data_IF_628868178572
#
_entry.id   IF_628868178572
#
_cell.length_a   1.000
_cell.length_b   1.000
_cell.length_c   1.000
_cell.angle_alpha   90.00
_cell.angle_beta   90.00
_cell.angle_gamma   90.00
#
_symmetry.space_group_name_H-M   'P 1'
#
loop_
_entity.id
_entity.type
_entity.pdbx_description
1 polymer ?
#
# COMPACT_ATOMS: atom_id res chain seq x y z
N UNK A 1 -10.16 -1.04 21.88
CA UNK A 1 -8.93 -1.87 22.15
C UNK A 1 -8.75 -2.32 20.51
N UNK A 2 -7.30 -2.50 19.95
CA UNK A 2 -6.99 -3.13 18.78
C UNK A 2 -6.57 -4.63 18.49
N UNK A 3 -7.80 -5.68 19.38
CA UNK A 3 -7.65 -6.46 20.03
C UNK A 3 -6.37 -7.25 20.30
N UNK A 4 -4.90 -6.98 20.45
CA UNK A 4 -3.88 -6.98 21.12
C UNK A 4 -4.22 -8.00 22.75
N UNK A 5 -3.88 -9.11 22.79
CA UNK A 5 -3.39 -9.81 23.80
C UNK A 5 -2.64 -9.12 24.86
N UNK A 6 -2.51 -8.63 26.20
CA UNK A 6 -1.98 -8.01 27.24
C UNK A 6 -0.26 -8.09 26.66
N UNK A 7 0.46 -9.39 26.73
CA UNK A 7 1.29 -9.68 26.36
C UNK A 7 2.24 -9.19 24.88
N UNK A 8 1.41 -9.09 23.80
CA UNK A 8 1.91 -8.98 22.75
C UNK A 8 1.27 -7.32 22.84
N UNK A 9 0.31 -6.35 23.77
CA UNK A 9 0.49 -4.87 23.59
C UNK A 9 1.37 -4.49 24.15
N UNK A 10 2.16 -5.35 25.00
CA UNK A 10 3.20 -4.45 26.39
C UNK A 10 4.38 -4.71 24.96
N UNK A 11 4.14 -5.78 24.42
CA UNK A 11 5.64 -5.99 23.75
C UNK A 11 5.86 -4.79 22.38
N UNK A 12 4.66 -4.79 21.60
CA UNK A 12 4.84 -3.73 20.67
C UNK A 12 4.80 -2.16 20.89
N UNK A 13 3.51 -2.01 22.00
CA UNK A 13 3.55 -0.47 22.72
C UNK A 13 4.68 -0.14 23.03
N UNK A 14 5.27 -0.79 24.01
CA UNK A 14 6.86 -0.59 25.22
C UNK A 14 7.96 0.02 23.84
N UNK A 15 8.31 -0.69 22.31
CA UNK A 15 8.80 -0.49 21.46
C UNK A 15 8.34 0.80 20.23
N UNK A 16 6.85 1.35 20.16
CA UNK A 16 6.81 2.50 19.62
C UNK A 16 7.40 3.63 20.45
N UNK A 17 8.50 4.37 19.63
CA UNK A 17 8.55 6.30 20.08
C UNK A 17 7.93 6.45 19.31
N UNK A 18 7.24 7.63 20.01
CA UNK A 18 6.56 8.61 19.43
C UNK A 18 7.17 10.23 19.03
N UNK A 19 7.11 10.61 18.28
CA UNK A 19 7.96 12.19 18.14
C UNK A 19 6.73 12.75 16.94
N UNK A 20 7.18 14.25 17.20
CA UNK A 20 6.08 15.37 16.68
C UNK A 20 6.89 15.54 15.14
N UNK A 21 6.14 15.34 14.03
CA UNK A 21 6.73 15.67 12.52
C UNK A 21 6.71 16.76 12.74
N UNK A 22 7.70 17.07 11.68
CA UNK A 22 7.74 18.95 11.42
C UNK A 22 7.41 18.91 10.08
N UNK A 23 6.96 17.85 9.51
CA UNK A 23 6.15 17.67 7.83
C UNK A 23 4.81 16.26 8.03
N UNK A 24 4.82 15.95 6.86
CA UNK A 24 4.01 14.80 6.56
C UNK A 24 4.19 13.77 7.94
N UNK A 25 3.34 12.92 8.51
CA UNK A 25 3.66 11.40 9.28
C UNK A 25 4.57 10.86 8.73
N UNK A 26 5.43 10.08 9.56
CA UNK A 26 6.55 8.91 8.94
C UNK A 26 6.85 8.12 9.83
N UNK A 27 6.68 6.53 9.87
CA UNK A 27 7.23 5.53 10.17
C UNK A 27 8.56 5.27 10.29
N UNK A 28 9.60 5.00 11.05
CA UNK A 28 10.92 4.49 10.88
C UNK A 28 11.02 2.98 11.40
N UNK A 29 11.03 1.97 10.72
CA UNK A 29 11.31 0.68 11.56
C UNK A 29 12.63 0.72 11.99
N UNK A 30 12.99 -0.66 13.19
CA UNK A 30 14.08 -1.06 13.79
C UNK A 30 15.04 -1.57 12.72
N UNK A 31 16.16 -1.27 12.53
CA UNK A 31 17.19 -1.84 11.52
C UNK A 31 17.72 -3.00 12.32
N UNK A 32 17.56 -3.30 13.78
CA UNK A 32 17.79 -4.16 14.11
C UNK A 32 16.75 -4.80 15.17
N UNK A 33 16.59 -5.79 15.97
CA UNK A 33 15.44 -5.85 17.14
C UNK A 33 15.82 -5.31 18.35
N UNK A 34 16.95 -5.16 18.60
CA UNK A 34 17.82 -3.94 20.04
C UNK A 34 17.24 -2.67 19.76
N UNK A 35 16.57 -2.09 18.43
CA UNK A 35 16.07 -0.76 18.28
C UNK A 35 14.30 -0.78 18.35
N UNK A 36 13.84 0.51 18.70
CA UNK A 36 12.21 0.66 18.93
C UNK A 36 11.94 1.11 17.12
N UNK A 37 10.93 1.03 17.10
CA UNK A 37 10.19 1.84 16.05
C UNK A 37 9.85 3.21 16.49
N UNK A 38 9.68 3.68 15.45
CA UNK A 38 9.19 5.38 15.40
C UNK A 38 8.18 5.78 14.35
N UNK A 39 7.14 6.40 14.88
CA UNK A 39 5.66 6.65 14.81
C UNK A 39 6.09 8.15 14.87
N UNK A 40 5.79 9.15 13.55
CA UNK A 40 6.50 10.63 13.60
C UNK A 40 4.74 10.70 13.05
N UNK A 41 3.71 11.52 14.00
CA UNK A 41 2.93 11.98 13.23
C UNK A 41 2.31 13.77 13.89
N UNK A 42 1.86 14.47 13.25
CA UNK A 42 1.18 15.95 13.29
C UNK A 42 0.44 15.87 14.47
N UNK A 43 0.52 17.32 14.76
CA UNK A 43 -0.24 17.69 15.83
C UNK A 43 -1.03 19.73 15.85
N UNK A 44 -1.60 19.55 16.55
CA UNK A 44 -1.88 20.71 17.19
C UNK A 44 -1.04 21.56 18.07
N UNK A 45 -1.37 23.08 18.38
CA UNK A 45 -0.83 23.41 19.78
C UNK A 45 -0.24 22.46 20.99
N UNK A 46 -1.35 21.81 21.54
CA UNK A 46 -1.56 21.22 23.03
C UNK A 46 -2.31 19.83 22.72
N UNK A 47 -2.60 19.48 21.53
CA UNK A 47 -3.17 18.32 21.40
C UNK A 47 -2.82 17.32 20.04
N UNK A 48 -3.64 16.00 19.78
CA UNK A 48 -2.96 15.49 18.39
C UNK A 48 -4.06 16.45 17.26
N UNK A 49 -5.18 16.42 18.27
CA UNK A 49 -6.47 16.93 16.78
C UNK A 49 -6.88 15.62 16.12
N UNK A 50 -7.93 15.59 15.00
CA UNK A 50 -8.44 14.74 14.59
C UNK A 50 -7.22 14.21 13.52
N UNK A 51 -6.96 14.70 12.43
CA UNK A 51 -5.65 14.66 11.74
C UNK A 51 -4.68 14.18 12.08
N UNK A 52 -4.35 14.49 12.88
CA UNK A 52 -2.62 13.99 13.80
C UNK A 52 -3.28 12.82 14.03
N UNK A 53 -4.45 12.46 15.07
CA UNK A 53 -4.41 11.15 15.56
C UNK A 53 -4.53 10.03 14.27
N UNK A 54 -5.76 10.24 13.35
CA UNK A 54 -5.92 9.82 12.46
C UNK A 54 -4.43 9.45 11.64
N UNK A 55 -3.92 10.43 11.16
CA UNK A 55 -2.02 10.04 10.93
C UNK A 55 -1.22 9.34 11.72
N UNK A 56 -1.66 9.57 13.59
CA UNK A 56 -1.02 8.68 13.79
C UNK A 56 -1.25 6.83 13.44
N UNK A 57 -1.87 6.69 13.65
CA UNK A 57 -3.33 5.10 12.94
C UNK A 57 -2.31 5.05 12.50
N UNK A 58 -2.25 5.25 11.07
CA UNK A 58 -1.84 4.94 10.26
C UNK A 58 -0.54 4.26 10.02
N UNK A 59 0.48 5.34 10.88
CA UNK A 59 1.81 5.50 11.30
C UNK A 59 1.88 4.03 11.91
N UNK A 60 1.12 3.85 13.37
CA UNK A 60 1.18 2.94 13.82
C UNK A 60 1.24 1.88 13.36
N UNK A 61 -0.44 1.44 11.97
CA UNK A 61 -0.04 0.24 11.27
C UNK A 61 1.03 0.06 10.88
N UNK A 62 2.05 0.84 10.13
CA UNK A 62 3.60 0.85 10.16
C UNK A 62 3.83 0.02 10.88
N UNK A 63 4.52 0.70 12.02
CA UNK A 63 4.84 0.51 12.76
C UNK A 63 4.90 -1.17 13.37
N UNK A 64 3.89 -1.51 14.18
CA UNK A 64 3.23 -3.03 14.12
C UNK A 64 3.50 -3.89 13.19
N UNK A 65 3.23 -3.67 11.93
CA UNK A 65 3.58 -4.85 10.78
C UNK A 65 5.70 -4.81 11.12
N UNK A 66 6.43 -3.52 11.16
CA UNK A 66 7.94 -3.45 11.49
C UNK A 66 8.18 -4.12 12.49
N UNK A 67 7.56 -4.01 13.56
CA UNK A 67 8.19 -4.54 14.86
C UNK A 67 8.12 -6.06 14.41
N UNK A 68 6.67 -6.55 13.97
CA UNK A 68 6.55 -8.00 14.22
C UNK A 68 7.14 -8.59 12.91
N UNK A 69 7.49 -7.66 11.64
CA UNK A 69 8.29 -8.68 11.01
C UNK A 69 9.67 -8.60 11.03
N UNK A 70 9.84 -7.71 11.66
CA UNK A 70 11.47 -7.67 12.57
C UNK A 70 11.83 -8.82 13.72
N UNK A 71 10.92 -9.29 14.62
CA UNK A 71 10.66 -10.01 15.63
C UNK A 71 10.20 -11.10 15.45
N UNK A 72 9.46 -11.83 14.56
CA UNK A 72 8.52 -12.76 14.73
C UNK A 72 8.56 -13.43 13.88
N UNK A 73 9.51 -13.06 12.42
CA UNK A 73 10.18 -13.53 11.15
C UNK A 73 10.58 -14.87 11.83
N UNK A 74 10.51 -16.23 10.93
CA UNK A 74 10.88 -17.34 11.32
C UNK A 74 12.64 -17.58 11.19
N UNK A 75 13.08 -16.81 10.78
CA UNK A 75 14.61 -16.65 10.58
C UNK A 75 15.05 -15.00 10.28
N UNK A 76 16.56 -14.39 10.64
CA UNK A 76 16.51 -12.95 10.62
C UNK A 76 16.78 -12.73 9.23
N UNK A 77 17.32 -13.69 8.07
CA UNK A 77 17.31 -13.51 6.80
C UNK A 77 15.77 -13.27 6.44
N UNK A 78 14.50 -13.11 6.82
CA UNK A 78 13.66 -13.05 6.06
C UNK A 78 12.58 -12.10 6.82
N UNK A 79 13.52 -10.88 7.76
CA UNK A 79 12.73 -9.46 8.02
C UNK A 79 12.20 -9.18 6.65
N UNK A 80 11.23 -8.67 7.44
CA UNK A 80 10.42 -7.72 6.56
C UNK A 80 9.42 -8.19 5.74
N UNK A 81 8.11 -7.63 5.41
CA UNK A 81 7.31 -8.27 4.11
C UNK A 81 7.88 -7.60 2.84
N UNK A 82 7.63 -8.18 1.43
CA UNK A 82 7.84 -8.41 -0.04
C UNK A 82 8.47 -6.80 -0.51
N UNK A 83 7.54 -5.99 0.06
CA UNK A 83 7.75 -4.99 -0.36
C UNK A 83 6.78 -3.43 0.44
N UNK A 84 6.62 -2.12 0.03
CA UNK A 84 6.27 -1.10 0.33
C UNK A 84 4.53 -1.33 0.85
N UNK A 85 4.42 -1.82 -0.34
CA UNK A 85 2.93 -2.45 -0.47
C UNK A 85 2.23 -3.01 0.71
N UNK A 86 2.92 -4.07 0.80
CA UNK A 86 2.69 -4.73 2.07
C UNK A 86 2.50 -4.24 3.10
N UNK A 87 3.46 -3.62 3.41
CA UNK A 87 3.36 -2.08 4.59
C UNK A 87 2.47 -1.33 4.54
N UNK A 88 2.31 -0.98 3.72
CA UNK A 88 1.00 0.41 3.61
C UNK A 88 -0.36 -0.44 3.73
N UNK A 89 -0.90 -1.35 3.53
CA UNK A 89 -1.88 -2.33 3.46
C UNK A 89 -2.43 -2.23 5.38
N UNK A 90 -0.73 -2.87 6.15
CA UNK A 90 -1.04 -2.58 7.25
C UNK A 90 -2.01 -1.41 7.52
N UNK A 91 -0.81 0.17 7.51
CA UNK A 91 -1.09 1.18 7.42
C UNK A 91 -2.38 1.61 7.65
N UNK A 92 -3.16 1.55 6.55
CA UNK A 92 -5.06 1.36 5.89
C UNK A 92 -5.50 0.78 7.05
N UNK A 93 -5.23 -0.50 7.34
CA UNK A 93 -6.23 -1.06 8.25
C UNK A 93 -6.32 -0.16 9.87
N UNK A 94 -5.20 -0.02 10.11
CA UNK A 94 -5.17 0.46 11.28
C UNK A 94 -5.63 2.38 11.31
N UNK A 95 -5.20 3.15 10.19
CA UNK A 95 -6.13 4.21 10.19
C UNK A 95 -7.63 4.19 10.21
N UNK A 96 -8.37 3.01 9.77
CA UNK A 96 -9.42 2.91 9.56
C UNK A 96 -10.04 2.33 10.60
N UNK A 97 -9.38 1.85 11.60
CA UNK A 97 -10.02 1.73 13.03
C UNK A 97 -9.69 2.97 14.22
N UNK A 98 -9.15 4.00 12.85
CA UNK A 98 -9.36 5.02 14.30
C UNK A 98 -10.30 5.91 14.75
N UNK A 99 -11.40 6.16 14.20
CA UNK A 99 -12.41 6.08 14.40
C UNK A 99 -13.21 5.15 15.49
N UNK A 100 -12.90 4.04 14.77
CA UNK A 100 -13.77 3.24 16.33
C UNK A 100 -12.94 3.15 17.79
N UNK A 101 -11.61 3.45 17.63
CA UNK A 101 -10.44 3.31 18.85
C UNK A 101 -10.56 5.00 19.55
N UNK A 102 -11.42 5.43 19.31
CA UNK A 102 -11.59 6.52 20.05
C UNK A 102 -13.41 6.38 20.49
N UNK A 103 -13.86 5.24 20.03
CA UNK A 103 -15.53 5.15 20.44
C UNK A 103 -16.55 5.99 19.70
N UNK A 104 -16.01 6.34 18.33
CA UNK A 104 -16.96 6.56 16.79
C UNK A 104 -17.01 5.38 16.46
N UNK A 105 -17.51 4.35 16.43
CA UNK A 105 -17.75 3.38 15.49
C UNK A 105 -18.20 3.69 14.08
N UNK A 106 -17.86 3.04 13.50
CA UNK A 106 -18.33 3.52 11.81
C UNK A 106 -20.20 2.66 11.19
N UNK A 107 -20.45 3.54 11.05
CA UNK A 107 -22.35 3.33 11.29
C UNK A 107 -22.79 2.26 10.27
N UNK A 108 -21.99 2.13 9.31
CA UNK A 108 -22.22 1.34 8.13
C UNK A 108 -21.41 0.85 7.48
N UNK A 109 -20.41 -0.42 8.07
CA UNK A 109 -19.24 -1.21 7.77
C UNK A 109 -19.16 -1.24 6.36
N UNK A 110 -20.12 -2.13 5.67
CA UNK A 110 -20.40 -2.64 4.29
C UNK A 110 -20.37 -1.63 3.62
N UNK A 111 -21.07 -0.57 3.62
CA UNK A 111 -20.84 0.93 2.66
C UNK A 111 -19.49 1.61 2.78
N UNK A 112 -18.56 1.51 3.90
CA UNK A 112 -17.68 2.30 4.13
C UNK A 112 -16.64 1.08 3.22
N UNK A 113 -16.59 -0.25 3.37
CA UNK A 113 -15.92 -1.15 2.50
C UNK A 113 -16.52 -1.29 1.19
N UNK A 114 -17.63 -0.78 0.63
CA UNK A 114 -17.79 -0.60 -0.83
C UNK A 114 -16.86 0.43 -1.48
N UNK A 115 -17.08 1.97 -0.95
CA UNK A 115 -16.39 3.44 -1.25
C UNK A 115 -15.20 2.65 -1.00
N UNK A 116 -14.36 2.36 -0.30
CA UNK A 116 -12.98 2.07 -0.07
C UNK A 116 -13.08 0.96 -1.17
N UNK A 117 -13.39 0.18 -1.80
CA UNK A 117 -13.05 -0.78 -3.04
C UNK A 117 -13.07 -0.22 -4.44
N UNK A 118 -14.15 1.09 -4.44
CA UNK A 118 -14.46 1.77 -5.56
C UNK A 118 -13.18 2.62 -5.59
N UNK A 119 -12.99 3.13 -4.84
CA UNK A 119 -11.71 4.12 -4.41
C UNK A 119 -10.47 3.74 -5.08
N UNK A 120 -10.12 2.63 -4.19
CA UNK A 120 -9.27 1.39 -4.83
C UNK A 120 -8.80 1.03 -5.95
N UNK A 121 -10.21 0.84 -6.64
CA UNK A 121 -10.27 0.07 -8.20
C UNK A 121 -9.76 1.42 -8.87
N UNK A 122 -10.66 2.66 -8.67
CA UNK A 122 -9.84 3.60 -9.22
C UNK A 122 -8.18 3.91 -9.16
N UNK A 123 -7.98 3.97 -7.96
CA UNK A 123 -6.93 4.21 -8.10
C UNK A 123 -5.78 3.85 -8.65
N UNK A 124 -6.30 2.13 -8.70
CA UNK A 124 -5.33 1.31 -9.30
C UNK A 124 -5.37 1.26 -10.97
N UNK A 125 -6.37 1.67 -11.13
CA UNK A 125 -5.91 1.63 -12.50
C UNK A 125 -6.14 3.33 -13.23
N UNK A 126 -5.72 4.26 -12.32
CA UNK A 126 -4.99 5.61 -12.74
C UNK A 126 -3.38 5.30 -12.63
N UNK A 127 -3.02 4.46 -11.45
CA UNK A 127 -1.60 4.04 -11.50
C UNK A 127 -1.02 3.49 -12.66
N UNK A 128 -1.91 2.60 -12.62
CA UNK A 128 -1.62 1.09 -13.95
C UNK A 128 -1.85 2.06 -15.07
N UNK A 129 -1.73 2.75 -15.54
CA UNK A 129 -1.64 3.49 -16.98
C UNK A 129 -0.02 3.85 -17.22
N UNK A 130 0.63 4.81 -16.34
CA UNK A 130 2.28 4.95 -16.33
C UNK A 130 2.52 3.64 -15.85
N UNK A 131 2.44 3.08 -15.17
CA UNK A 131 2.90 1.34 -14.72
C UNK A 131 3.39 0.73 -16.01
N UNK A 132 2.33 0.48 -16.98
CA UNK A 132 2.32 0.07 -18.17
C UNK A 132 3.49 1.25 -19.24
N UNK A 133 3.15 2.10 -19.29
CA UNK A 133 4.56 2.86 -19.67
C UNK A 133 5.84 2.81 -19.37
N UNK A 134 5.84 2.59 -18.54
CA UNK A 134 7.38 2.14 -17.64
C UNK A 134 7.79 0.97 -18.36
N UNK A 135 7.04 -0.33 -18.02
CA UNK A 135 7.46 -1.38 -18.17
C UNK A 135 7.67 -1.84 -19.91
N UNK A 136 6.98 -1.62 -20.65
CA UNK A 136 6.96 -0.98 -22.13
C UNK A 136 8.46 -0.43 -22.96
N UNK A 137 8.75 0.84 -21.95
CA UNK A 137 9.84 1.66 -22.14
C UNK A 137 11.13 1.20 -21.77
N UNK A 138 10.99 0.33 -20.73
CA UNK A 138 12.18 -0.79 -20.28
C UNK A 138 12.15 -1.70 -21.14
N UNK A 139 11.21 -3.18 -21.31
CA UNK A 139 11.12 -3.50 -22.13
C UNK A 139 11.87 -3.33 -23.39
N UNK A 140 11.88 -1.97 -24.06
CA UNK A 140 12.17 -2.04 -25.65
C UNK A 140 13.45 -1.36 -25.19
N UNK A 141 13.83 -1.09 -24.26
CA UNK A 141 15.09 -0.54 -23.81
C UNK A 141 16.62 -1.55 -23.55
N UNK A 142 15.13 -2.82 -23.15
CA UNK A 142 16.67 -4.02 -23.03
C UNK A 142 16.66 -4.50 -24.04
N UNK A 143 15.83 -4.38 -25.13
CA UNK A 143 15.99 -4.88 -26.74
C UNK A 143 17.30 -3.61 -27.58
N UNK A 144 16.92 -2.29 -27.07
CA UNK A 144 18.13 -1.81 -27.73
C UNK A 144 19.06 -0.97 -27.03
N UNK A 145 19.71 -1.33 -26.84
CA UNK A 145 20.97 -0.77 -25.57
C UNK A 145 21.84 -0.03 -26.17
N UNK A 146 21.57 0.45 -26.98
CA UNK A 146 22.72 1.37 -27.86
C UNK A 146 21.81 3.03 -28.03
N UNK A 147 20.47 3.06 -27.57
CA UNK A 147 19.58 3.52 -27.51
C UNK A 147 19.92 5.07 -27.12
N UNK A 148 20.26 6.04 -27.48
CA UNK A 148 20.02 7.65 -27.77
C UNK A 148 19.16 7.91 -26.80
N UNK A 149 19.38 8.95 -25.97
CA UNK A 149 18.18 9.41 -24.78
C UNK A 149 16.86 10.37 -25.59
N UNK A 150 17.22 11.12 -26.51
CA UNK A 150 16.31 11.01 -27.78
C UNK A 150 15.64 9.93 -28.29
N UNK A 151 16.15 8.97 -28.41
CA UNK A 151 15.29 7.22 -28.78
C UNK A 151 14.59 7.40 -28.00
N UNK A 152 14.80 7.22 -26.58
CA UNK A 152 14.30 6.54 -25.61
C UNK A 152 13.13 7.30 -25.18
N UNK A 153 13.25 9.03 -25.19
CA UNK A 153 12.25 9.94 -25.37
C UNK A 153 10.85 9.52 -25.97
N UNK A 154 11.28 9.23 -27.55
CA UNK A 154 10.17 9.46 -28.42
C UNK A 154 9.72 8.01 -28.54
N UNK A 155 10.31 6.74 -28.12
CA UNK A 155 9.92 5.42 -27.90
C UNK A 155 8.43 5.52 -26.71
N UNK A 156 8.98 6.48 -25.60
CA UNK A 156 8.54 6.73 -24.45
C UNK A 156 6.80 6.99 -24.74
N UNK A 157 7.03 8.24 -25.68
CA UNK A 157 5.81 9.12 -25.81
C UNK A 157 5.13 7.88 -27.15
N UNK A 158 5.62 7.53 -28.07
CA UNK A 158 4.55 6.36 -28.65
C UNK A 158 4.30 5.19 -27.82
N UNK A 159 4.79 4.66 -26.41
CA UNK A 159 4.38 3.77 -25.77
C UNK A 159 2.97 4.87 -24.98
N UNK A 160 3.00 5.47 -24.70
CA UNK A 160 2.20 6.72 -24.49
C UNK A 160 0.90 6.77 -24.68
N UNK A 161 0.71 6.79 -25.83
CA UNK A 161 -0.09 6.66 -26.95
C UNK A 161 -0.26 5.50 -26.51
N UNK A 162 0.60 4.41 -27.43
CA UNK A 162 -0.20 3.11 -27.48
C UNK A 162 -1.32 2.85 -26.59
N UNK A 163 -0.98 2.99 -25.18
CA UNK A 163 -0.86 2.57 -23.74
C UNK A 163 -2.72 3.36 -23.18
N UNK A 164 -2.75 4.70 -24.08
CA UNK A 164 -3.38 5.44 -23.83
C UNK A 164 -4.88 4.80 -24.43
N UNK A 165 -4.34 5.03 -25.88
CA UNK A 165 -5.58 4.73 -27.17
C UNK A 165 -6.00 3.25 -27.00
N UNK A 166 -5.53 2.35 -26.11
CA UNK A 166 -5.91 1.22 -25.60
C UNK A 166 -6.82 1.23 -24.69
N UNK A 167 -6.56 1.80 -23.35
CA UNK A 167 -7.27 1.41 -22.08
C UNK A 167 -7.62 2.92 -21.58
N UNK A 168 -7.70 4.11 -22.16
CA UNK A 168 -8.40 5.11 -21.79
C UNK A 168 -9.24 5.86 -22.50
N UNK A 169 -8.72 5.84 -23.77
CA UNK A 169 -9.39 6.63 -24.95
C UNK A 169 -10.69 6.95 -24.98
N UNK A 170 -11.17 5.51 -24.74
CA UNK A 170 -12.67 5.60 -25.11
C UNK A 170 -13.63 6.20 -23.53
N UNK A 171 -13.00 6.31 -22.67
CA UNK A 171 -13.28 6.92 -21.47
C UNK A 171 -12.90 8.08 -20.98
N UNK A 172 -12.09 9.10 -21.76
CA UNK A 172 -11.61 10.39 -21.25
C UNK A 172 -11.11 11.08 -22.93
N UNK A 173 -11.17 10.33 -23.69
CA UNK A 173 -11.16 11.21 -24.77
C UNK A 173 -9.41 10.78 -26.01
N UNK A 174 -9.26 12.32 -26.18
CA UNK A 174 -7.65 12.22 -27.27
C UNK A 174 -6.95 12.67 -25.92
N UNK A 175 -5.30 12.42 -25.94
CA UNK A 175 -4.51 12.90 -25.17
C UNK A 175 -3.03 13.32 -26.29
N UNK A 176 -3.68 14.87 -26.07
CA UNK A 176 -2.38 15.44 -26.85
C UNK A 176 -1.08 15.38 -26.25
N UNK A 177 -1.03 15.60 -24.76
CA UNK A 177 0.05 15.77 -23.55
C UNK A 177 0.69 14.48 -23.11
N UNK A 178 0.24 12.77 -23.77
CA UNK A 178 0.60 11.81 -23.27
C UNK A 178 0.97 12.07 -21.88
N UNK A 179 -0.27 12.36 -21.17
CA UNK A 179 0.19 12.23 -19.79
C UNK A 179 0.23 11.26 -18.79
N UNK A 180 0.21 9.82 -19.66
CA UNK A 180 0.82 8.97 -18.96
C UNK A 180 2.11 8.62 -18.70
N UNK A 181 3.15 10.06 -19.59
CA UNK A 181 4.74 9.45 -20.00
C UNK A 181 4.89 10.85 -18.62
N UNK A 182 4.07 11.47 -17.88
CA UNK A 182 4.97 12.84 -17.18
C UNK A 182 5.46 11.75 -16.37
N UNK A 183 5.61 11.02 -15.73
CA UNK A 183 6.82 10.63 -14.83
C UNK A 183 8.07 10.49 -14.48
N UNK A 184 8.50 11.18 -14.87
CA UNK A 184 10.04 11.04 -14.32
C UNK A 184 11.03 9.99 -14.13
N UNK A 185 10.22 9.16 -12.27
CA UNK A 185 10.56 8.25 -11.98
C UNK A 185 10.33 7.16 -12.41
N UNK A 186 9.57 6.71 -13.82
CA UNK A 186 9.89 5.98 -14.92
C UNK A 186 11.31 5.19 -15.16
N UNK A 187 11.97 6.45 -15.48
CA UNK A 187 13.38 6.27 -15.77
C UNK A 187 14.52 6.40 -14.61
N UNK A 188 14.46 7.18 -13.80
CA UNK A 188 15.01 7.29 -12.49
C UNK A 188 15.71 6.37 -11.47
N UNK A 189 14.14 5.78 -11.35
CA UNK A 189 14.05 4.55 -10.53
C UNK A 189 13.27 3.47 -10.95
N UNK A 190 13.58 2.45 -11.93
CA UNK A 190 12.56 1.37 -12.81
C UNK A 190 12.24 0.67 -11.81
N UNK A 191 11.17 0.14 -12.12
CA UNK A 191 10.06 -0.71 -11.32
C UNK A 191 9.37 0.19 -10.90
N UNK A 192 9.07 1.46 -10.83
CA UNK A 192 8.62 1.66 -9.21
C UNK A 192 7.24 2.13 -9.84
N UNK A 193 6.55 2.59 -10.84
CA UNK A 193 5.53 2.41 -10.78
C UNK A 193 4.64 1.32 -10.47
N UNK A 194 5.06 0.27 -11.56
CA UNK A 194 4.01 -0.80 -10.89
C UNK A 194 4.30 -1.41 -10.24
N UNK A 195 4.68 -0.91 -8.79
CA UNK A 195 4.43 -1.62 -7.35
C UNK A 195 3.60 -0.69 -6.59
N UNK A 196 3.24 0.62 -7.19
CA UNK A 196 2.10 1.28 -7.14
C UNK A 196 0.67 0.24 -6.80
N UNK A 197 0.72 0.05 -8.49
CA UNK A 197 -0.67 -0.87 -9.03
C UNK A 197 -0.77 -2.24 -8.29
N UNK A 198 0.09 -2.82 -8.21
CA UNK A 198 0.15 -4.27 -7.53
C UNK A 198 0.08 -3.68 -6.04
N UNK A 199 0.24 -2.68 -5.02
CA UNK A 199 0.34 -2.52 -3.93
C UNK A 199 -1.25 -1.91 -3.93
N UNK A 200 -2.12 -1.21 -4.87
CA UNK A 200 -3.42 -1.35 -4.89
C UNK A 200 -4.21 -2.76 -4.25
N UNK A 201 -3.78 -3.98 -5.39
CA UNK A 201 -4.24 -4.67 -5.28
C UNK A 201 -4.14 -5.47 -4.25
N UNK A 202 -2.45 -5.83 -3.86
CA UNK A 202 -2.46 -6.60 -2.43
C UNK A 202 -2.90 -5.50 -1.14
N UNK A 203 -3.07 -4.58 -1.15
CA UNK A 203 -3.84 -3.91 -0.19
C UNK A 203 -5.43 -4.37 -0.17
N UNK A 204 -5.77 -4.18 -1.04
CA UNK A 204 -7.24 -4.84 -1.11
C UNK A 204 -7.29 -5.92 -0.95
N UNK A 205 -6.74 -7.18 -1.19
CA UNK A 205 -6.80 -8.24 -0.69
C UNK A 205 -6.22 -8.15 0.51
N UNK A 206 -5.66 -7.83 1.19
CA UNK A 206 -5.74 -7.88 2.29
C UNK A 206 -6.83 -7.55 3.47
N UNK A 207 -7.26 -6.18 2.67
CA UNK A 207 -8.24 -6.14 3.72
C UNK A 207 -9.66 -6.86 3.49
N UNK A 208 -9.98 -7.05 2.28
CA UNK A 208 -10.57 -8.16 2.02
C UNK A 208 -10.59 -9.38 2.70
N UNK A 209 -9.65 -10.15 3.14
CA UNK A 209 -9.76 -10.79 4.22
C UNK A 209 -9.58 -10.47 5.57
N UNK A 210 -9.59 -9.56 6.10
CA UNK A 210 -9.45 -9.19 7.25
C UNK A 210 -10.70 -9.09 7.50
N UNK A 211 -11.95 -9.04 6.63
CA UNK A 211 -13.08 -9.05 7.22
C UNK A 211 -13.89 -10.25 7.87
N UNK A 212 -14.63 -9.54 9.20
CA UNK A 212 -14.80 -11.18 10.04
C UNK A 212 -13.61 -11.67 10.68
N UNK A 213 -12.48 -11.38 10.43
CA UNK A 213 -11.71 -12.02 11.53
C UNK A 213 -11.33 -10.98 12.47
N UNK A 214 -10.60 -11.36 13.48
CA UNK A 214 -9.27 -10.43 14.27
C UNK A 214 -8.19 -9.87 13.87
N UNK A 215 -8.52 -8.57 13.94
CA UNK A 215 -7.42 -7.49 13.05
C UNK A 215 -6.01 -8.33 14.31
N UNK A 216 -5.95 -8.06 15.08
CA UNK A 216 -4.43 -8.71 15.84
C UNK A 216 -3.67 -9.90 15.81
N UNK A 217 -4.48 -10.83 15.52
CA UNK A 217 -4.62 -12.30 15.32
C UNK A 217 -3.68 -12.19 13.88
N UNK A 218 -4.62 -11.79 13.25
CA UNK A 218 -4.06 -11.58 11.34
C UNK A 218 -3.23 -11.05 11.28
N UNK A 219 -2.91 -9.69 12.02
CA UNK A 219 -1.64 -9.06 11.61
C UNK A 219 -0.59 -9.63 11.82
N UNK A 220 -0.53 -10.01 13.19
CA UNK A 220 0.33 -10.98 14.10
C UNK A 220 1.06 -12.53 13.30
N UNK A 221 -0.29 -13.09 12.57
CA UNK A 221 0.17 -14.06 11.22
C UNK A 221 0.90 -13.75 10.31
N UNK A 222 -0.08 -12.93 9.71
CA UNK A 222 0.60 -12.41 8.07
C UNK A 222 2.09 -11.88 8.14
N UNK A 223 2.39 -10.86 9.21
CA UNK A 223 3.64 -10.05 9.09
C UNK A 223 4.78 -11.02 9.73
N UNK A 224 4.29 -11.84 10.36
CA UNK A 224 5.20 -13.23 10.45
C UNK A 224 5.61 -14.21 9.39
N UNK A 225 5.31 -13.93 8.58
CA UNK A 225 5.83 -15.00 7.33
C UNK A 225 6.83 -14.53 6.97
N UNK A 226 7.03 -12.80 7.23
CA UNK A 226 8.75 -12.38 6.29
C UNK A 226 8.64 -12.56 4.67
N UNK A 227 10.16 -12.13 4.56
CA UNK A 227 10.40 -11.35 2.91
C UNK A 227 10.44 -12.40 2.08
N UNK A 228 8.86 -13.00 1.98
CA UNK A 228 9.11 -13.77 0.54
C UNK A 228 9.00 -12.87 -0.82
N UNK A 229 8.69 -13.74 -1.80
CA UNK A 229 8.10 -12.88 -3.33
C UNK A 229 6.54 -12.85 -2.72
N UNK A 230 6.10 -11.86 -3.24
CA UNK A 230 5.07 -11.29 -3.00
C UNK A 230 4.08 -12.08 -3.57
N UNK A 231 4.47 -12.70 -4.27
CA UNK A 231 2.74 -13.44 -4.96
C UNK A 231 3.23 -15.28 -3.78
N UNK A 232 4.24 -15.44 -3.18
CA UNK A 232 4.11 -17.07 -2.38
C UNK A 232 3.51 -15.86 -0.75
N UNK A 233 4.24 -14.84 -0.62
CA UNK A 233 3.55 -14.40 0.77
C UNK A 233 2.06 -13.97 0.41
N UNK A 234 1.42 -13.66 -0.42
CA UNK A 234 0.46 -13.60 -0.22
C UNK A 234 -0.57 -14.94 -0.74
N UNK A 235 -0.26 -15.63 -1.01
CA UNK A 235 -0.58 -17.30 -1.14
C UNK A 235 -0.43 -17.84 0.54
N UNK A 236 0.13 -17.57 1.18
CA UNK A 236 0.34 -17.56 2.79
C UNK A 236 -0.37 -16.63 3.63
N UNK A 237 -0.24 -15.07 3.38
CA UNK A 237 -1.25 -14.38 4.44
C UNK A 237 -2.71 -14.87 3.66
N UNK A 238 -3.44 -14.65 2.80
CA UNK A 238 -4.54 -14.76 2.04
C UNK A 238 -5.15 -15.94 1.36
N UNK A 239 -4.44 -17.41 1.00
CA UNK A 239 -4.83 -18.55 0.81
C UNK A 239 -4.74 -18.20 -1.10
N UNK A 240 -4.51 -17.85 -1.78
CA UNK A 240 -4.03 -17.15 -2.80
C UNK A 240 -3.13 -16.37 -3.31
N UNK A 241 -2.23 -16.28 -4.84
CA UNK A 241 -2.06 -15.21 -5.26
C UNK A 241 -2.15 -13.62 -5.42
N UNK A 242 -1.36 -12.71 -5.80
CA UNK A 242 -1.57 -11.64 -6.30
C UNK A 242 -2.66 -11.67 -7.07
N UNK A 243 -3.76 -10.80 -7.07
CA UNK A 243 -5.25 -11.02 -8.01
C UNK A 243 -5.89 -10.07 -7.65
N UNK A 244 -5.69 -9.22 -9.00
CA UNK A 244 -6.90 -7.92 -9.32
C UNK A 244 -8.51 -8.50 -9.11
N UNK A 245 -8.72 -10.02 -9.25
CA UNK A 245 -10.00 -9.73 -9.59
C UNK A 245 -10.83 -9.64 -7.92
N UNK A 246 -10.05 -9.74 -7.17
CA UNK A 246 -10.82 -9.24 -5.57
C UNK A 246 -11.41 -7.64 -5.34
N UNK A 247 -10.50 -7.32 -6.30
CA UNK A 247 -10.88 -5.62 -5.96
C UNK A 247 -11.62 -5.55 -6.92
N UNK A 248 -11.85 -6.10 -8.05
CA UNK A 248 -12.70 -5.92 -9.58
C UNK A 248 -14.27 -6.36 -8.65
N UNK A 249 -14.09 -7.72 -8.19
CA UNK A 249 -15.38 -7.78 -7.75
C UNK A 249 -16.11 -7.34 -6.94
N UNK A 250 -15.52 -6.40 -5.22
CA UNK A 250 -15.96 -6.12 -4.51
C UNK A 250 -15.91 -4.39 -4.72
N UNK A 251 -15.78 -3.79 -5.94
CA UNK A 251 -15.70 -2.40 -5.87
C UNK A 251 -16.99 -2.69 -7.19
N UNK A 252 -17.68 -3.46 -7.71
CA UNK A 252 -18.26 -3.71 -8.66
C UNK A 252 -19.44 -4.20 -7.68
N UNK A 253 -19.61 -5.12 -6.56
CA UNK A 253 -20.98 -5.31 -6.05
C UNK A 253 -20.83 -3.63 -4.48
N UNK A 254 -19.71 -3.08 -4.62
CA UNK A 254 -19.70 -1.95 -3.95
C UNK A 254 -20.64 -0.70 -4.42
N UNK A 255 -20.31 -1.18 -5.92
CA UNK A 255 -21.13 0.05 -6.97
C UNK A 255 -22.78 -0.26 -6.91
N UNK A 256 -23.57 -1.56 -5.88
CA UNK A 256 -24.80 -1.76 -6.21
C UNK A 256 -25.15 -1.25 -4.81
N UNK A 257 -24.58 -1.10 -3.76
CA UNK A 257 -24.53 -0.54 -2.59
C UNK A 257 -24.87 0.70 -2.28
N UNK A 258 -23.86 1.71 -3.04
CA UNK A 258 -23.87 2.95 -2.88
C UNK A 258 -24.78 3.65 -4.02
#
# INVERSE_FOLDING_TARGET
GLGFVDEDAEFLGTRVNVEIARGAGHAMRPGIPEYNAWLRTNRLDDRLGWDGFDTAMHELGHNLEQLISTHFVPRPLLRNVPNTACTEAFAFLYQNKAKEVIGLPEDDEAKAFAFASVEGLLSACQIAGPSLVELYTWRWLYQNPEATDKQVRDQMLAIAEEVWNKYFKEYFGEDPYHILAAYQHMIGYPLYLPDYTIGHVISHQIKSHMRGKDLAEETKRICSIGRLTPDQWMKNAVGSGIKAKQLIDDAKDGMELI
#
